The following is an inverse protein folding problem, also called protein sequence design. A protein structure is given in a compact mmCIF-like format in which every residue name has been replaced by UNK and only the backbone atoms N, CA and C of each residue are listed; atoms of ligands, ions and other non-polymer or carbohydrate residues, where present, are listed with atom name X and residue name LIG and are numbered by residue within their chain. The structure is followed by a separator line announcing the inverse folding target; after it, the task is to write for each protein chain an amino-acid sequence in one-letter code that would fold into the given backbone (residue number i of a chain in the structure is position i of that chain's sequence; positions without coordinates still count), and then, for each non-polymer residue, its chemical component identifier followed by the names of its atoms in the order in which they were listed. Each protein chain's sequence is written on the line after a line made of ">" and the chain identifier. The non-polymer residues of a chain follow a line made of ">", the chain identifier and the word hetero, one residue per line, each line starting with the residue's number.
data_IF_651492060053
#
_entry.id   IF_651492060053
#
_cell.length_a   1.000
_cell.length_b   1.000
_cell.length_c   1.000
_cell.angle_alpha   90.00
_cell.angle_beta   90.00
_cell.angle_gamma   90.00
#
_symmetry.space_group_name_H-M   'P 1'
#
loop_
_entity.id
_entity.type
_entity.pdbx_description
1 polymer ?
#
# COMPACT_ATOMS: atom_id res chain seq x y z
N UNK A 1 -4.32 -0.88 12.18
CA UNK A 1 -5.08 -1.13 13.33
C UNK A 1 -6.42 -2.33 13.18
N UNK A 2 -6.98 -3.03 14.01
CA UNK A 2 -8.01 -4.03 14.19
C UNK A 2 -9.39 -3.36 13.73
N UNK A 3 -10.15 -3.92 12.94
CA UNK A 3 -11.52 -3.33 13.20
C UNK A 3 -12.47 -4.49 12.83
N UNK A 4 -13.90 -4.45 13.38
CA UNK A 4 -15.40 -5.35 12.94
C UNK A 4 -14.82 -5.29 11.50
N UNK A 5 -14.99 -6.47 11.02
CA UNK A 5 -15.12 -6.64 9.27
C UNK A 5 -17.19 -6.70 9.26
N UNK A 6 -17.47 -5.25 9.24
CA UNK A 6 -19.15 -4.56 9.03
C UNK A 6 -18.96 -3.82 7.95
N UNK A 7 -20.20 -4.14 6.82
CA UNK A 7 -20.07 -2.67 6.23
C UNK A 7 -20.53 -1.27 6.49
N UNK A 8 -19.93 -0.14 5.96
CA UNK A 8 -19.46 0.81 6.30
C UNK A 8 -18.45 1.61 7.70
N UNK A 9 -17.68 0.25 8.19
CA UNK A 9 -16.57 0.63 9.10
C UNK A 9 -15.59 1.30 8.14
N UNK A 10 -14.87 1.26 6.83
CA UNK A 10 -13.99 1.92 5.55
C UNK A 10 -14.75 3.08 6.02
N UNK A 11 -15.74 3.31 5.45
CA UNK A 11 -16.44 4.44 5.27
C UNK A 11 -16.39 5.69 6.66
N UNK A 12 -16.91 5.13 7.87
CA UNK A 12 -16.51 5.80 9.17
C UNK A 12 -14.50 6.09 9.05
N UNK A 13 -14.33 5.30 9.13
CA UNK A 13 -12.60 5.35 9.36
C UNK A 13 -12.09 6.72 8.38
N UNK A 14 -12.67 6.49 7.11
CA UNK A 14 -11.84 7.43 6.42
C UNK A 14 -12.94 8.75 6.50
N UNK A 15 -13.98 8.93 6.84
CA UNK A 15 -14.48 10.07 6.85
C UNK A 15 -13.93 11.08 8.44
N UNK A 16 -13.76 9.85 8.89
CA UNK A 16 -13.46 10.58 10.57
C UNK A 16 -11.58 11.30 9.97
N UNK A 17 -10.76 10.62 9.39
CA UNK A 17 -9.51 11.37 8.74
C UNK A 17 -10.03 12.68 7.82
N UNK A 18 -11.03 12.45 6.81
CA UNK A 18 -11.13 13.64 6.36
C UNK A 18 -12.14 14.78 7.20
N UNK A 19 -12.56 14.67 7.88
CA UNK A 19 -12.48 16.06 8.76
C UNK A 19 -11.65 16.27 9.27
N UNK A 20 -10.92 16.08 9.59
CA UNK A 20 -9.72 16.25 10.29
C UNK A 20 -7.87 17.23 9.32
N UNK A 21 -8.81 16.66 7.92
CA UNK A 21 -8.22 17.38 7.26
C UNK A 21 -6.37 16.75 6.88
N UNK A 22 -6.24 15.14 7.34
CA UNK A 22 -5.20 14.61 7.63
C UNK A 22 -5.26 14.00 5.87
N UNK A 23 -3.83 13.78 5.54
CA UNK A 23 -3.20 13.33 4.29
C UNK A 23 -2.90 11.90 4.25
N UNK A 24 -3.69 11.65 3.76
CA UNK A 24 -3.71 9.63 3.15
C UNK A 24 -2.91 9.44 2.46
N UNK A 25 -1.61 8.90 2.78
CA UNK A 25 -0.68 8.23 1.62
C UNK A 25 -1.26 6.45 0.94
N UNK A 26 -1.34 6.06 2.01
CA UNK A 26 -2.25 4.67 1.36
C UNK A 26 -3.47 4.35 2.61
N UNK A 27 -3.80 3.69 2.15
CA UNK A 27 -4.82 2.18 3.72
C UNK A 27 -5.22 1.57 2.51
N UNK A 28 -4.61 0.34 3.23
CA UNK A 28 -4.75 -0.83 2.73
C UNK A 28 -5.73 -1.90 3.69
N UNK A 29 -6.83 -2.74 3.21
CA UNK A 29 -7.80 -3.78 3.94
C UNK A 29 -7.86 -4.66 3.86
N UNK A 30 -7.58 -5.50 4.72
CA UNK A 30 -7.80 -7.18 4.54
C UNK A 30 -8.15 -7.87 5.41
N UNK A 31 -8.94 -8.95 5.56
CA UNK A 31 -9.80 -9.77 6.27
C UNK A 31 -8.73 -10.71 6.68
N UNK A 32 -8.90 -10.53 8.54
CA UNK A 32 -7.84 -11.74 8.93
C UNK A 32 -8.67 -12.50 9.98
N UNK A 33 -8.74 -13.38 10.64
CA UNK A 33 -9.44 -14.48 11.48
C UNK A 33 -10.79 -14.57 10.91
N UNK A 34 -11.34 -15.80 10.40
CA UNK A 34 -12.84 -16.19 10.24
C UNK A 34 -13.71 -14.87 9.80
N UNK A 35 -13.33 -14.09 9.14
CA UNK A 35 -14.13 -12.81 8.20
C UNK A 35 -14.88 -11.97 9.07
N UNK A 36 -14.46 -11.98 10.23
CA UNK A 36 -15.05 -10.96 11.53
C UNK A 36 -14.58 -9.73 11.84
N UNK A 37 -13.00 -9.68 11.54
CA UNK A 37 -11.94 -9.11 11.64
C UNK A 37 -11.51 -8.36 10.52
N UNK A 38 -11.27 -7.67 10.00
CA UNK A 38 -10.10 -6.77 9.43
C UNK A 38 -9.17 -6.27 10.25
N UNK A 39 -7.92 -6.03 9.41
CA UNK A 39 -6.87 -5.31 9.72
C UNK A 39 -6.25 -4.26 8.67
N UNK A 40 -6.82 -3.38 9.33
CA UNK A 40 -6.75 -1.96 8.44
C UNK A 40 -4.86 -1.13 7.93
N UNK A 41 -4.03 -0.88 7.50
CA UNK A 41 -2.96 -0.65 7.26
C UNK A 41 -2.97 0.76 6.92
N UNK A 42 -2.60 1.71 7.30
CA UNK A 42 -3.21 3.21 7.30
C UNK A 42 -1.52 3.78 6.66
N UNK A 43 -0.85 4.70 6.11
CA UNK A 43 -0.19 5.92 5.73
C UNK A 43 -0.64 6.88 5.48
N UNK A 44 0.23 7.85 6.74
CA UNK A 44 0.01 9.25 6.85
C UNK A 44 1.38 9.77 6.95
N UNK A 45 1.44 10.77 6.09
CA UNK A 45 2.45 12.28 6.57
C UNK A 45 2.01 13.18 7.53
N UNK A 46 2.79 13.19 8.34
CA UNK A 46 2.48 13.44 9.60
C UNK A 46 3.89 13.93 10.54
N UNK A 47 3.83 14.72 11.79
CA UNK A 47 4.39 14.44 12.47
C UNK A 47 3.81 13.67 13.77
N UNK A 48 4.69 13.44 14.91
CA UNK A 48 3.83 12.87 16.02
C UNK A 48 2.94 13.69 16.83
N UNK A 49 3.05 14.83 16.81
CA UNK A 49 1.09 15.12 17.26
C UNK A 49 0.20 15.06 16.18
N UNK A 50 0.50 14.82 14.95
CA UNK A 50 -0.75 14.24 13.96
C UNK A 50 -0.69 12.59 14.15
N UNK A 51 0.25 11.91 14.18
CA UNK A 51 0.02 10.30 14.34
C UNK A 51 -0.90 10.17 15.73
N UNK A 52 -0.40 10.72 16.71
CA UNK A 52 -1.22 10.98 18.17
C UNK A 52 -2.87 11.27 17.71
N UNK A 53 -3.30 12.19 17.14
CA UNK A 53 -4.50 12.62 16.83
C UNK A 53 -5.13 11.49 16.01
N UNK A 54 -4.48 11.00 15.04
CA UNK A 54 -5.27 9.84 14.22
C UNK A 54 -5.98 9.10 15.43
N UNK A 55 -4.60 8.45 16.36
CA UNK A 55 -4.91 7.27 16.79
C UNK A 55 -6.01 7.35 17.88
N UNK A 56 -6.20 8.66 18.94
CA UNK A 56 -6.86 9.19 19.65
C UNK A 56 -8.38 9.10 18.75
N UNK A 57 -8.52 9.44 17.93
CA UNK A 57 -9.67 9.15 16.97
C UNK A 57 -10.33 8.38 16.69
N UNK A 58 -9.02 7.25 16.24
CA UNK A 58 -9.33 5.78 15.54
C UNK A 58 -9.82 5.32 16.49
N UNK A 59 -9.49 5.47 17.78
CA UNK A 59 -9.81 4.67 18.87
C UNK A 59 -11.36 5.38 19.43
N UNK A 60 -12.15 6.25 19.02
CA UNK A 60 -12.87 6.91 19.37
C UNK A 60 -14.11 5.68 18.31
N UNK A 61 -13.98 5.06 17.59
CA UNK A 61 -14.84 4.49 16.69
C UNK A 61 -15.32 2.98 17.41
N UNK A 62 -16.29 2.81 17.72
CA UNK A 62 -16.71 1.34 18.20
C UNK A 62 -16.70 0.32 17.47
N UNK A 63 -16.14 0.15 16.37
CA UNK A 63 -15.64 -0.75 15.52
C UNK A 63 -14.02 -0.99 15.50
N UNK A 64 -13.64 0.01 16.02
CA UNK A 64 -12.05 -0.11 15.99
C UNK A 64 -11.85 -1.05 17.04
N UNK A 65 -11.05 -2.22 17.13
CA UNK A 65 -10.78 -2.91 18.32
C UNK A 65 -9.55 -2.82 18.90
N UNK A 66 -8.44 -2.35 18.16
CA UNK A 66 -6.87 -2.15 18.56
C UNK A 66 -6.16 -1.29 17.48
N UNK A 67 -5.36 -0.71 18.23
CA UNK A 67 -4.56 0.17 16.90
C UNK A 67 -3.09 0.30 17.22
N UNK A 68 -2.33 0.07 16.77
CA UNK A 68 -0.66 0.09 16.77
C UNK A 68 -0.28 1.02 15.70
N UNK A 69 0.68 1.92 16.38
CA UNK A 69 1.88 3.04 15.55
C UNK A 69 2.70 1.72 15.42
N UNK A 70 3.54 2.26 14.18
CA UNK A 70 4.93 1.79 14.24
C UNK A 70 5.83 2.87 12.97
N UNK A 71 6.91 3.02 13.61
CA UNK A 71 8.31 3.52 12.54
C UNK A 71 8.51 2.95 11.67
N UNK A 72 8.99 3.61 10.49
CA UNK A 72 9.79 2.40 9.91
C UNK A 72 10.21 1.81 10.12
N UNK A 73 11.24 1.78 11.00
CA UNK A 73 12.42 1.04 11.63
C UNK A 73 12.05 0.07 12.03
N UNK A 74 10.47 0.25 12.71
CA UNK A 74 9.96 -0.94 13.56
C UNK A 74 8.87 -2.14 12.90
N UNK A 75 8.63 -1.74 11.30
CA UNK A 75 7.83 -1.67 10.59
C UNK A 75 8.55 -2.77 9.77
N UNK A 76 7.66 -3.84 9.18
CA UNK A 76 8.13 -4.89 7.80
C UNK A 76 6.82 -4.13 6.88
N UNK A 77 7.46 -3.70 5.90
CA UNK A 77 6.25 -3.28 4.69
C UNK A 77 6.41 -3.68 3.46
N UNK A 78 5.02 -3.96 2.79
CA UNK A 78 5.47 -4.26 1.53
C UNK A 78 4.17 -3.74 0.81
N UNK A 79 4.64 -3.45 -0.50
CA UNK A 79 3.30 -3.20 -1.50
C UNK A 79 3.43 -3.83 -2.95
N UNK A 80 2.36 -4.03 -3.29
CA UNK A 80 2.48 -4.71 -4.46
C UNK A 80 1.80 -3.93 -5.88
N UNK A 81 2.60 -4.04 -6.81
CA UNK A 81 1.97 -3.00 -8.22
C UNK A 81 2.17 -4.06 -9.25
N UNK A 82 1.29 -3.70 -10.19
CA UNK A 82 0.72 -4.58 -11.06
C UNK A 82 1.40 -3.27 -12.22
N UNK A 83 2.27 -3.42 -13.11
CA UNK A 83 2.74 -2.47 -13.85
C UNK A 83 2.45 -2.99 -15.47
N UNK A 84 1.86 -2.27 -16.47
CA UNK A 84 1.54 -2.62 -17.77
C UNK A 84 2.71 -1.82 -18.69
N UNK A 85 3.56 -2.50 -19.40
CA UNK A 85 4.46 -1.57 -20.33
C UNK A 85 4.58 -2.34 -21.26
N UNK A 86 4.91 -1.33 -22.41
CA UNK A 86 5.30 -1.59 -23.77
C UNK A 86 6.07 -2.99 -24.18
N UNK A 87 6.18 -3.44 -25.41
CA UNK A 87 7.38 -4.57 -25.42
C UNK A 87 8.45 -4.20 -26.04
N UNK A 88 8.78 -2.90 -25.91
CA UNK A 88 10.07 -1.68 -26.32
C UNK A 88 10.82 -1.66 -25.08
N UNK A 89 10.09 -1.74 -23.91
CA UNK A 89 10.67 -1.88 -22.69
C UNK A 89 11.49 -2.76 -22.10
N UNK A 90 11.11 -4.09 -22.31
CA UNK A 90 11.92 -4.90 -21.68
C UNK A 90 13.46 -5.00 -21.99
N UNK A 91 14.15 -4.28 -22.43
CA UNK A 91 15.46 -4.11 -22.89
C UNK A 91 15.69 -3.49 -21.96
N UNK A 92 15.12 -2.59 -20.80
CA UNK A 92 15.37 -2.37 -19.76
C UNK A 92 15.32 -3.04 -18.47
N UNK A 93 14.75 -3.95 -18.49
CA UNK A 93 14.46 -5.24 -17.67
C UNK A 93 16.07 -5.77 -17.28
N UNK A 94 17.16 -5.76 -18.35
CA UNK A 94 18.27 -6.44 -18.03
C UNK A 94 19.47 -5.53 -16.95
N UNK A 95 19.18 -4.54 -16.40
CA UNK A 95 19.86 -3.46 -15.70
C UNK A 95 18.41 -3.46 -14.09
N UNK A 96 18.05 -4.08 -14.19
CA UNK A 96 17.54 -4.44 -12.76
C UNK A 96 17.15 -6.19 -12.11
N UNK A 97 17.39 -5.65 -10.48
CA UNK A 97 17.64 -7.05 -10.03
C UNK A 97 16.37 -7.97 -9.94
N UNK A 98 16.61 -8.90 -10.76
CA UNK A 98 15.24 -10.19 -10.35
C UNK A 98 14.69 -10.30 -9.55
N UNK A 99 14.99 -9.83 -7.78
CA UNK A 99 14.59 -9.97 -7.06
C UNK A 99 13.48 -9.61 -6.84
N UNK A 100 12.88 -7.92 -6.83
CA UNK A 100 11.60 -7.67 -6.82
C UNK A 100 10.62 -7.58 -8.03
N UNK A 101 10.65 -7.91 -9.03
CA UNK A 101 9.48 -8.59 -10.13
C UNK A 101 9.67 -9.59 -10.96
N UNK A 102 8.17 -9.55 -11.46
CA UNK A 102 8.25 -10.67 -12.39
C UNK A 102 7.66 -10.67 -13.27
N UNK A 103 7.66 -11.18 -14.41
CA UNK A 103 6.93 -11.27 -15.74
C UNK A 103 5.32 -12.41 -15.63
N UNK A 104 4.26 -11.60 -15.07
CA UNK A 104 3.15 -12.72 -15.19
C UNK A 104 2.09 -12.23 -16.51
N UNK A 105 1.97 -11.72 -17.66
CA UNK A 105 1.65 -11.85 -18.57
C UNK A 105 2.68 -11.20 -19.48
N UNK A 106 2.06 -11.37 -21.13
CA UNK A 106 3.10 -10.78 -22.36
C UNK A 106 1.78 -11.69 -23.28
N UNK A 107 1.87 -9.90 -24.04
CA UNK A 107 0.96 -10.05 -25.65
C UNK A 107 1.72 -9.98 -26.48
N UNK A 108 1.62 -9.76 -28.00
CA UNK A 108 2.78 -9.36 -29.06
C UNK A 108 2.70 -7.50 -28.44
N UNK A 109 2.24 -6.97 -28.21
CA UNK A 109 2.46 -5.49 -27.98
C UNK A 109 2.86 -4.85 -26.54
N UNK A 110 2.73 -5.82 -25.86
CA UNK A 110 2.79 -5.40 -24.20
C UNK A 110 3.06 -6.74 -23.30
N UNK A 111 3.76 -6.40 -21.96
CA UNK A 111 3.80 -7.27 -21.11
C UNK A 111 3.60 -6.72 -19.43
N UNK A 112 2.97 -7.27 -19.18
CA UNK A 112 2.57 -7.12 -17.44
C UNK A 112 3.87 -7.84 -16.31
N UNK A 113 4.25 -6.72 -15.56
CA UNK A 113 5.20 -7.00 -14.13
C UNK A 113 4.16 -6.96 -13.06
N UNK A 114 4.21 -8.17 -12.02
CA UNK A 114 4.07 -8.31 -10.90
C UNK A 114 5.38 -7.27 -10.10
N UNK A 115 5.51 -6.78 -9.36
CA UNK A 115 6.62 -6.16 -8.69
C UNK A 115 6.05 -6.09 -6.76
N UNK A 116 6.80 -6.54 -6.09
CA UNK A 116 6.78 -6.75 -4.73
C UNK A 116 8.20 -6.44 -4.25
N UNK A 117 7.84 -4.94 -3.02
CA UNK A 117 8.54 -4.46 -2.29
C UNK A 117 8.18 -2.90 -1.78
N UNK A 118 9.28 -2.56 -1.22
CA UNK A 118 8.85 -1.09 -0.56
C UNK A 118 8.49 0.05 -1.66
N UNK A 119 7.66 0.80 -0.99
CA UNK A 119 7.30 1.95 -1.88
C UNK A 119 8.13 2.93 -2.51
N UNK A 120 9.75 2.57 -2.45
CA UNK A 120 11.10 3.54 -2.73
C UNK A 120 11.38 2.34 -3.85
N UNK A 121 11.43 0.99 -3.55
CA UNK A 121 11.72 0.02 -4.54
C UNK A 121 11.08 -0.11 -5.93
N UNK A 122 9.58 -0.12 -5.40
CA UNK A 122 8.67 -0.24 -6.68
C UNK A 122 8.95 1.42 -7.38
N UNK A 123 9.32 2.83 -6.68
CA UNK A 123 9.11 3.86 -7.84
C UNK A 123 10.23 4.03 -7.93
N UNK A 124 11.62 3.38 -7.90
CA UNK A 124 13.15 3.54 -8.44
C UNK A 124 12.85 2.76 -9.41
N UNK A 125 12.03 1.41 -9.35
CA UNK A 125 12.05 0.82 -10.40
C UNK A 125 11.39 1.16 -11.42
N UNK A 126 10.20 1.98 -11.26
CA UNK A 126 9.08 2.63 -12.21
C UNK A 126 9.94 3.70 -13.05
N UNK A 127 10.99 4.36 -12.54
CA UNK A 127 11.59 5.85 -12.79
C UNK A 127 12.69 5.07 -13.85
N UNK A 128 12.47 3.71 -14.34
CA UNK A 128 13.72 3.56 -15.55
C UNK A 128 13.07 3.23 -16.61
N UNK A 129 11.60 3.55 -16.29
CA UNK A 129 10.73 3.28 -17.86
C UNK A 129 10.23 4.70 -18.20
N UNK A 130 10.67 5.05 -19.12
CA UNK A 130 10.22 6.47 -20.32
C UNK A 130 8.43 6.20 -19.31
N UNK A 131 7.79 7.47 -19.27
CA UNK A 131 6.39 7.35 -19.33
C UNK A 131 6.02 7.16 -20.00
N UNK A 132 6.55 7.29 -21.45
CA UNK A 132 5.53 6.62 -23.00
C UNK A 132 5.21 5.01 -23.04
N UNK A 133 6.15 4.41 -22.41
CA UNK A 133 6.32 3.20 -22.32
C UNK A 133 5.36 2.66 -21.19
N UNK A 134 4.99 3.39 -20.18
CA UNK A 134 3.95 2.92 -19.19
C UNK A 134 2.72 3.01 -19.97
N UNK A 135 1.63 1.42 -19.79
CA UNK A 135 0.54 1.80 -20.43
C UNK A 135 -0.69 2.11 -19.33
N UNK A 136 -0.34 1.36 -17.91
CA UNK A 136 -1.32 1.06 -16.45
C UNK A 136 -0.11 0.81 -15.46
N UNK A 137 -0.47 1.44 -14.43
CA UNK A 137 -0.04 0.90 -13.12
C UNK A 137 -1.42 0.54 -11.94
N UNK A 138 -1.14 -0.38 -11.24
CA UNK A 138 -2.07 -0.23 -10.16
C UNK A 138 -1.50 -0.91 -8.76
N UNK A 139 -1.79 -0.17 -8.06
CA UNK A 139 -0.65 -0.37 -6.51
C UNK A 139 -2.02 -0.71 -5.27
N UNK A 140 -1.27 -1.56 -4.81
CA UNK A 140 -2.16 -2.15 -3.15
C UNK A 140 -1.80 -1.28 -2.02
N UNK A 141 -1.19 -0.24 -2.77
CA UNK A 141 -0.61 0.29 -0.84
C UNK A 141 -0.05 -0.64 -0.04
N UNK A 142 0.30 0.39 0.87
CA UNK A 142 1.53 -0.95 1.84
C UNK A 142 0.59 -1.65 3.03
N UNK A 143 1.40 -2.87 3.12
CA UNK A 143 0.77 -3.76 4.22
C UNK A 143 2.25 -4.00 5.17
N UNK A 144 1.40 -3.76 6.41
CA UNK A 144 2.71 -3.65 7.32
C UNK A 144 2.14 -4.88 8.12
N UNK A 145 3.70 -5.87 8.85
CA UNK A 145 3.69 -6.21 10.21
C UNK A 145 4.71 -5.75 11.04
N UNK A 146 4.49 -5.51 12.48
CA UNK A 146 5.97 -5.80 13.50
C UNK A 146 7.31 -6.39 13.25
N UNK A 147 8.33 -5.51 13.16
CA UNK A 147 9.35 -6.25 12.88
C UNK A 147 9.69 -7.18 14.03
N UNK A 148 10.32 -8.64 13.39
CA UNK A 148 10.56 -9.52 14.85
C UNK A 148 11.98 -9.15 15.64
#
# INVERSE_FOLDING_TARGET
>A
FIVENKPGVLFKVTNMIRRRCFNIDSITVGTVDHKEISKMTLTIDGDESTVEQVVKQLLKLIDVLDVNVWSPNEAMSRELALVKLSNNAKKLLNKVSDSIYRIIDTSADAFTLEVVGTPEEIDSLLERFPYSEVQEIARTGMTAVRKC
#
